data_IF_481376540093
#
_entry.id   IF_481376540093
#
_cell.length_a   1.000
_cell.length_b   1.000
_cell.length_c   1.000
_cell.angle_alpha   90.00
_cell.angle_beta   90.00
_cell.angle_gamma   90.00
#
_symmetry.space_group_name_H-M   'P 1'
#
loop_
_entity.id
_entity.type
_entity.pdbx_description
1 polymer ?
#
# COMPACT_ATOMS: atom_id res chain seq x y z
N UNK A 1 -7.48 -25.91 -21.94
CA UNK A 1 -7.51 -23.74 -22.63
C UNK A 1 -7.30 -23.12 -21.45
N UNK A 2 -6.15 -23.15 -21.06
CA UNK A 2 -5.79 -22.00 -19.77
C UNK A 2 -6.09 -20.65 -19.64
N UNK A 3 -7.16 -20.12 -19.04
CA UNK A 3 -7.11 -18.76 -19.48
C UNK A 3 -5.84 -18.00 -18.50
N UNK A 4 -5.03 -17.94 -19.10
CA UNK A 4 -4.05 -16.51 -19.07
C UNK A 4 -4.92 -15.06 -19.00
N UNK A 5 -5.49 -14.62 -17.71
CA UNK A 5 -5.72 -13.60 -17.57
C UNK A 5 -4.42 -12.76 -17.71
N UNK A 6 -4.44 -12.10 -18.86
CA UNK A 6 -3.68 -10.94 -18.90
C UNK A 6 -3.74 -9.73 -17.64
N UNK A 7 -2.73 -9.19 -16.85
CA UNK A 7 -3.11 -8.63 -15.81
C UNK A 7 -3.85 -7.30 -16.84
N UNK A 8 -4.77 -7.27 -17.13
CA UNK A 8 -5.32 -5.86 -17.13
C UNK A 8 -5.03 -4.93 -16.26
N UNK A 9 -4.51 -3.75 -16.51
CA UNK A 9 -4.01 -2.72 -15.78
C UNK A 9 -5.52 -2.36 -14.97
N UNK A 10 -5.71 -2.45 -13.64
CA UNK A 10 -7.04 -2.37 -12.96
C UNK A 10 -7.09 -0.84 -13.38
N UNK A 11 -8.85 -0.48 -13.57
CA UNK A 11 -9.45 0.94 -13.64
C UNK A 11 -9.55 1.43 -11.80
N UNK A 12 -8.27 1.77 -11.48
CA UNK A 12 -7.82 2.28 -10.25
C UNK A 12 -8.93 3.48 -9.53
N UNK A 13 -8.31 4.40 -10.78
CA UNK A 13 -9.24 6.02 -10.85
C UNK A 13 -10.94 5.40 -10.35
N UNK A 14 -11.34 4.56 -10.90
CA UNK A 14 -12.90 4.13 -10.88
C UNK A 14 -12.65 3.37 -9.59
N UNK A 15 -12.22 2.74 -9.16
CA UNK A 15 -11.99 1.92 -7.76
C UNK A 15 -11.85 2.53 -6.44
N UNK A 16 -11.22 3.59 -6.78
CA UNK A 16 -11.09 4.79 -6.00
C UNK A 16 -12.09 5.78 -5.90
N UNK A 17 -12.60 6.01 -6.62
CA UNK A 17 -14.09 7.09 -6.62
C UNK A 17 -15.16 5.99 -5.90
N UNK A 18 -15.19 4.69 -6.44
CA UNK A 18 -16.27 3.67 -5.54
C UNK A 18 -15.75 3.71 -4.13
N UNK A 19 -14.79 3.13 -3.72
CA UNK A 19 -14.03 3.21 -2.38
C UNK A 19 -14.17 4.21 -1.52
N UNK A 20 -14.06 5.14 -2.17
CA UNK A 20 -14.69 6.98 -0.98
C UNK A 20 -16.18 6.63 -1.29
N UNK A 21 -16.93 7.04 -2.01
CA UNK A 21 -18.38 6.49 -1.92
C UNK A 21 -19.02 5.69 -1.43
N UNK A 22 -18.55 4.38 -1.16
CA UNK A 22 -18.87 3.37 0.10
C UNK A 22 -18.06 3.33 1.35
N UNK A 23 -17.14 4.13 1.53
CA UNK A 23 -16.68 4.24 2.79
C UNK A 23 -17.23 5.94 3.41
N UNK A 24 -18.21 6.44 2.97
CA UNK A 24 -19.18 7.36 2.91
C UNK A 24 -18.49 8.68 3.22
N UNK A 25 -16.82 8.68 2.49
CA UNK A 25 -16.14 10.23 2.65
C UNK A 25 -16.85 10.74 2.13
N UNK A 26 -17.38 11.04 1.00
CA UNK A 26 -17.88 11.90 0.10
C UNK A 26 -18.89 11.18 -1.03
N UNK A 27 -20.28 12.47 -1.72
CA UNK A 27 -20.68 11.42 -2.42
C UNK A 27 -20.08 11.79 -4.39
N UNK A 28 -20.92 11.20 -5.03
CA UNK A 28 -19.83 10.50 -5.98
C UNK A 28 -19.45 11.65 -7.26
N UNK A 29 -20.55 12.35 -7.27
CA UNK A 29 -19.50 13.63 -7.97
C UNK A 29 -18.62 14.55 -7.17
N UNK A 30 -18.47 14.47 -6.21
CA UNK A 30 -17.50 15.32 -5.17
C UNK A 30 -16.22 14.35 -5.34
N UNK A 31 -16.72 12.68 -5.23
CA UNK A 31 -15.29 12.26 -5.38
C UNK A 31 -14.71 12.18 -6.66
N UNK A 32 -15.50 12.19 -7.53
CA UNK A 32 -14.66 12.38 -8.91
C UNK A 32 -14.12 13.72 -9.12
N UNK A 33 -14.90 15.23 -8.82
CA UNK A 33 -14.19 16.62 -8.45
C UNK A 33 -12.86 15.88 -8.01
N UNK A 34 -12.87 15.90 -6.57
CA UNK A 34 -11.42 15.63 -5.74
C UNK A 34 -10.54 14.97 -6.33
N UNK A 35 -10.52 13.77 -6.65
CA UNK A 35 -10.11 13.33 -7.44
C UNK A 35 -9.23 13.37 -8.70
N UNK A 36 -10.22 14.15 -9.13
CA UNK A 36 -9.78 15.22 -10.68
C UNK A 36 -8.92 16.09 -10.72
N UNK A 37 -9.05 17.24 -9.35
CA UNK A 37 -8.71 17.96 -9.05
C UNK A 37 -6.96 17.93 -8.37
N UNK A 38 -7.21 16.64 -7.32
CA UNK A 38 -5.91 16.51 -6.41
C UNK A 38 -4.87 15.53 -6.91
N UNK A 39 -5.44 14.73 -7.89
CA UNK A 39 -4.70 13.47 -8.67
C UNK A 39 -4.09 13.68 -9.75
N UNK A 40 -4.65 14.67 -10.46
CA UNK A 40 -4.20 14.55 -12.23
C UNK A 40 -3.81 16.29 -12.21
N UNK A 41 -2.98 16.67 -13.19
CA UNK A 41 -2.35 17.72 -13.18
C UNK A 41 -0.76 17.85 -13.25
N UNK A 42 -0.18 18.95 -12.87
CA UNK A 42 1.10 19.21 -13.14
C UNK A 42 1.49 19.27 -11.45
N UNK A 43 2.99 18.63 -11.24
CA UNK A 43 3.50 19.17 -9.94
C UNK A 43 3.76 20.27 -10.07
N UNK A 44 4.05 20.65 -8.53
CA UNK A 44 3.28 20.65 -7.16
C UNK A 44 1.63 20.80 -7.38
N UNK A 45 1.09 20.16 -6.47
CA UNK A 45 -0.42 20.42 -6.54
C UNK A 45 -0.49 21.60 -5.83
N UNK A 46 -1.13 22.69 -6.06
CA UNK A 46 -1.45 23.90 -5.56
C UNK A 46 -2.17 23.70 -3.95
N UNK A 47 -3.21 22.82 -4.54
CA UNK A 47 -4.54 22.34 -3.37
C UNK A 47 -3.60 21.92 -2.34
N UNK A 48 -2.97 21.38 -2.30
CA UNK A 48 -2.14 20.70 -1.14
C UNK A 48 -1.34 21.14 -0.49
N UNK A 49 -0.31 22.17 -1.60
CA UNK A 49 0.64 22.77 -1.24
C UNK A 49 0.20 24.35 -0.53
N UNK A 50 -0.81 24.33 -1.18
CA UNK A 50 -0.93 26.23 -0.26
C UNK A 50 -2.59 25.84 0.54
N UNK A 51 -2.64 24.85 1.07
CA UNK A 51 -3.47 24.50 1.88
C UNK A 51 -3.29 25.50 3.63
N UNK A 52 -4.84 25.68 3.86
CA UNK A 52 -4.39 26.27 5.47
C UNK A 52 -4.46 25.50 6.32
N UNK A 53 -4.00 23.98 5.96
CA UNK A 53 -4.17 22.83 6.52
C UNK A 53 -3.60 22.10 6.16
N UNK A 54 -1.91 22.67 5.29
CA UNK A 54 -1.62 21.43 5.23
C UNK A 54 -1.26 20.20 5.20
N UNK A 55 -0.75 19.55 6.82
CA UNK A 55 -1.03 18.35 7.37
C UNK A 55 -1.56 17.43 7.16
N UNK A 56 -3.04 18.04 7.62
CA UNK A 56 -4.44 17.39 7.62
C UNK A 56 -4.49 17.43 6.04
N UNK A 57 -4.20 18.09 5.08
CA UNK A 57 -4.78 18.04 3.99
C UNK A 57 -4.14 16.55 3.20
N UNK A 58 -2.73 16.91 3.09
CA UNK A 58 -1.73 15.56 2.49
C UNK A 58 -2.11 14.63 3.92
N UNK A 59 -2.52 14.11 4.69
CA UNK A 59 -2.91 13.02 5.11
C UNK A 59 -4.24 12.57 5.18
N UNK A 60 -5.10 13.48 4.57
CA UNK A 60 -6.19 13.12 4.11
C UNK A 60 -5.89 12.51 2.36
N UNK A 61 -5.61 13.20 2.18
CA UNK A 61 -5.17 12.91 0.64
C UNK A 61 -4.25 11.62 0.26
N UNK A 62 -3.25 11.22 1.08
CA UNK A 62 -2.44 10.15 1.01
C UNK A 62 -3.73 8.89 1.09
N UNK A 63 -4.31 9.20 2.65
CA UNK A 63 -5.09 7.87 3.35
C UNK A 63 -6.07 7.93 2.13
N UNK A 64 -6.59 8.67 1.66
CA UNK A 64 -7.93 8.77 0.14
C UNK A 64 -7.41 7.66 -1.15
N UNK A 65 -5.93 7.88 -1.52
CA UNK A 65 -5.29 6.94 -2.62
C UNK A 65 -4.63 5.70 -2.09
N UNK A 66 -3.59 5.30 -1.02
CA UNK A 66 -3.53 4.41 -0.26
C UNK A 66 -4.28 3.57 0.09
N UNK A 67 -5.09 3.96 0.95
CA UNK A 67 -5.89 3.22 1.63
C UNK A 67 -6.66 1.92 0.76
N UNK A 68 -7.19 2.75 -0.19
CA UNK A 68 -7.84 1.66 -0.83
C UNK A 68 -7.19 0.95 -1.47
N UNK A 69 -5.81 1.28 -2.00
CA UNK A 69 -4.89 0.52 -2.85
C UNK A 69 -4.44 -0.96 -2.08
N UNK A 70 -4.28 -0.50 -0.58
CA UNK A 70 -4.48 -1.65 0.51
C UNK A 70 -5.41 -2.51 0.81
N UNK A 71 -6.20 -1.79 1.23
CA UNK A 71 -7.79 -2.82 1.02
C UNK A 71 -7.60 -3.51 -0.25
N UNK A 72 -7.55 -3.64 -1.48
CA UNK A 72 -7.88 -4.64 -2.40
C UNK A 72 -6.71 -5.52 -2.18
N UNK A 73 -5.48 -5.03 -1.53
CA UNK A 73 -4.09 -6.17 -1.77
C UNK A 73 -4.92 -7.08 -0.24
N UNK A 74 -5.33 -6.73 0.72
CA UNK A 74 -5.37 -6.82 1.78
C UNK A 74 -6.33 -8.52 1.45
N UNK A 75 -6.93 -8.27 0.43
CA UNK A 75 -8.79 -8.95 0.07
C UNK A 75 -8.16 -10.00 -0.97
N UNK A 76 -6.60 -10.05 -1.97
CA UNK A 76 -6.16 -10.71 -2.50
C UNK A 76 -5.26 -11.99 -2.20
N UNK A 77 -4.98 -11.71 -0.96
CA UNK A 77 -4.36 -12.84 -0.31
C UNK A 77 -5.06 -13.20 0.51
N UNK A 78 -4.83 -14.47 1.21
CA UNK A 78 -5.59 -15.03 2.56
C UNK A 78 -4.64 -15.32 3.31
N UNK A 79 -5.07 -14.06 4.21
CA UNK A 79 -4.45 -13.59 5.50
C UNK A 79 -5.08 -14.13 6.56
N UNK A 80 -4.19 -14.49 7.73
CA UNK A 80 -4.87 -15.35 8.99
C UNK A 80 -5.88 -14.72 9.89
N UNK A 81 -6.77 -15.40 10.42
CA UNK A 81 -8.12 -14.11 10.71
C UNK A 81 -7.39 -13.16 12.06
N UNK A 82 -6.22 -13.77 12.57
CA UNK A 82 -5.80 -12.50 13.84
C UNK A 82 -4.72 -11.92 13.34
N UNK A 83 -4.80 -11.91 11.74
CA UNK A 83 -3.72 -10.57 11.25
C UNK A 83 -4.28 -9.72 11.45
N UNK A 84 -3.66 -8.09 10.81
CA UNK A 84 -4.08 -7.11 10.91
C UNK A 84 -3.13 -6.42 9.51
N UNK A 85 -3.65 -5.73 8.74
CA UNK A 85 -2.83 -5.25 8.17
C UNK A 85 -3.53 -3.62 8.76
N UNK A 86 -1.86 -2.25 8.87
CA UNK A 86 -1.95 -0.94 9.23
C UNK A 86 -1.84 -0.04 7.88
N UNK A 87 -2.07 0.95 7.87
CA UNK A 87 -0.95 1.82 6.59
C UNK A 87 -1.02 2.75 7.87
N UNK A 88 0.60 3.98 7.68
CA UNK A 88 1.06 4.35 8.42
C UNK A 88 1.63 5.83 7.33
N UNK A 89 1.00 7.16 7.59
CA UNK A 89 2.33 8.15 6.76
C UNK A 89 3.14 8.94 7.69
N UNK A 90 4.26 8.91 7.29
CA UNK A 90 4.99 10.26 8.43
C UNK A 90 4.63 11.20 6.94
N UNK A 91 4.15 12.74 7.73
CA UNK A 91 3.96 13.58 6.74
C UNK A 91 5.19 14.47 6.96
N UNK A 92 6.19 15.54 5.84
CA UNK A 92 6.63 16.22 5.84
C UNK A 92 6.36 17.46 4.81
N UNK A 93 5.73 18.64 4.99
CA UNK A 93 6.08 20.12 4.45
C UNK A 93 7.55 20.31 3.38
N UNK A 94 8.55 20.15 3.80
CA UNK A 94 9.43 20.99 3.11
C UNK A 94 10.56 19.52 2.74
N UNK A 95 10.36 18.40 2.70
CA UNK A 95 10.82 17.32 2.16
C UNK A 95 10.28 15.97 2.10
N UNK A 96 10.24 14.56 2.01
CA UNK A 96 10.04 13.58 1.65
C UNK A 96 8.72 13.03 2.86
N UNK A 97 7.19 12.87 2.60
CA UNK A 97 6.31 12.19 3.11
C UNK A 97 6.43 10.50 2.66
N UNK A 98 6.53 9.69 3.69
CA UNK A 98 6.77 8.43 3.93
C UNK A 98 5.69 7.82 4.00
N UNK A 99 5.08 6.91 3.05
CA UNK A 99 4.24 5.50 3.44
C UNK A 99 4.07 4.30 3.34
N UNK A 100 3.97 3.84 5.19
CA UNK A 100 4.47 2.66 5.72
C UNK A 100 3.46 1.90 5.61
N UNK A 101 3.35 0.73 4.90
CA UNK A 101 2.50 -0.60 5.30
C UNK A 101 2.90 -1.48 6.37
N UNK A 102 1.91 -1.99 7.38
CA UNK A 102 3.00 -2.86 8.28
C UNK A 102 2.06 -4.02 8.79
N UNK A 103 2.47 -5.32 8.30
CA UNK A 103 1.53 -6.57 8.65
C UNK A 103 2.02 -6.92 9.54
N UNK A 104 0.61 -7.46 10.27
CA UNK A 104 0.58 -7.77 12.39
C UNK A 104 0.41 -9.05 11.99
N UNK A 105 1.12 -9.95 12.04
CA UNK A 105 0.87 -11.60 12.17
C UNK A 105 -0.30 -11.55 13.27
N UNK A 106 -0.11 -11.43 14.64
CA UNK A 106 -0.42 -12.13 15.34
C UNK A 106 0.43 -12.10 16.58
N UNK A 107 0.02 -13.08 17.61
CA UNK A 107 0.78 -14.11 18.25
C UNK A 107 2.24 -13.76 18.72
N UNK A 108 2.98 -12.55 18.90
CA UNK A 108 4.03 -12.00 19.08
C UNK A 108 5.18 -12.33 18.25
N UNK A 109 4.50 -12.49 16.66
CA UNK A 109 5.59 -13.05 15.79
C UNK A 109 5.94 -11.46 15.13
N UNK A 110 6.93 -11.44 14.36
CA UNK A 110 7.61 -10.26 14.23
C UNK A 110 6.94 -8.90 13.02
N UNK A 111 6.55 -8.11 13.08
CA UNK A 111 5.96 -7.20 12.08
C UNK A 111 6.39 -7.52 10.97
N UNK A 112 5.75 -7.34 9.90
CA UNK A 112 6.54 -6.79 8.27
C UNK A 112 6.31 -5.38 7.68
N UNK A 113 7.21 -4.88 7.73
CA UNK A 113 6.98 -3.40 7.34
C UNK A 113 7.62 -3.24 5.79
N UNK A 114 6.88 -2.80 5.09
CA UNK A 114 6.73 -2.50 3.28
C UNK A 114 6.42 -0.79 3.54
N UNK A 115 8.02 0.14 3.35
CA UNK A 115 8.33 1.54 3.29
C UNK A 115 7.71 1.28 1.75
N UNK A 116 6.20 2.04 1.39
CA UNK A 116 5.74 2.33 0.02
C UNK A 116 6.17 3.19 -1.15
N UNK A 117 6.47 4.47 -0.53
CA UNK A 117 6.65 5.87 -1.23
C UNK A 117 7.54 6.43 -0.31
N UNK A 118 8.50 7.05 -0.69
CA UNK A 118 9.04 8.75 -0.32
C UNK A 118 9.62 9.78 -0.86
N UNK A 119 8.26 10.34 -1.08
CA UNK A 119 8.40 11.33 -1.87
C UNK A 119 7.85 12.82 -1.38
N UNK A 120 7.83 14.01 -1.72
CA UNK A 120 7.08 14.90 -1.74
C UNK A 120 5.39 14.65 -1.61
N UNK A 121 4.53 14.96 -1.14
CA UNK A 121 3.02 14.35 -1.21
C UNK A 121 2.62 15.60 -2.53
N UNK A 122 2.96 16.97 -2.54
CA UNK A 122 2.14 17.61 -3.37
C UNK A 122 2.96 17.59 -4.52
N UNK A 123 4.00 16.66 -4.92
CA UNK A 123 4.33 15.99 -5.98
C UNK A 123 3.82 14.70 -6.61
N UNK A 124 2.85 14.19 -5.58
CA UNK A 124 2.27 13.19 -6.36
C UNK A 124 1.12 13.13 -6.99
N UNK A 125 1.05 13.70 -7.99
CA UNK A 125 0.33 13.62 -8.98
C UNK A 125 0.81 13.47 -10.80
N UNK A 126 -0.34 13.08 -11.23
CA UNK A 126 -0.11 12.61 -12.43
C UNK A 126 -0.75 12.58 -13.91
N UNK A 127 -0.08 13.12 -14.90
CA UNK A 127 -0.51 13.74 -16.23
C UNK A 127 -1.80 13.01 -16.57
N UNK A 128 -2.16 11.93 -16.09
CA UNK A 128 -4.01 11.68 -16.76
C UNK A 128 -3.82 9.95 -15.74
N UNK A 129 -5.22 9.66 -15.76
CA UNK A 129 -5.53 8.57 -15.22
C UNK A 129 -4.75 7.21 -15.68
N UNK A 130 -4.25 7.00 -16.50
CA UNK A 130 -3.20 5.95 -17.38
C UNK A 130 -2.15 5.45 -16.79
N UNK A 131 -1.87 6.89 -15.74
CA UNK A 131 -0.49 7.10 -15.38
C UNK A 131 -0.29 6.87 -14.09
N UNK A 132 -1.76 7.07 -13.09
CA UNK A 132 -2.10 6.88 -11.89
C UNK A 132 -2.40 5.37 -11.91
N UNK A 133 -3.15 4.86 -13.03
CA UNK A 133 -3.58 3.32 -13.00
C UNK A 133 -2.26 2.27 -12.78
N UNK A 134 -1.34 3.11 -14.02
CA UNK A 134 -0.40 2.15 -13.64
C UNK A 134 0.60 2.30 -12.46
N UNK A 135 0.60 3.33 -11.56
CA UNK A 135 1.69 3.55 -10.61
C UNK A 135 0.94 2.98 -9.35
N UNK A 136 -0.49 3.21 -9.42
CA UNK A 136 -1.19 2.54 -8.29
C UNK A 136 -1.49 0.89 -7.86
N UNK A 137 -1.36 0.11 -9.64
CA UNK A 137 -1.25 -0.96 -10.35
C UNK A 137 0.51 -1.65 -9.28
N UNK A 138 1.62 -1.09 -9.62
CA UNK A 138 2.93 -0.91 -9.55
C UNK A 138 2.75 -1.41 -7.68
N UNK A 139 1.87 -0.41 -7.30
CA UNK A 139 2.42 -0.33 -5.40
C UNK A 139 1.22 -1.61 -4.82
N UNK A 140 0.25 -1.98 -5.68
CA UNK A 140 -1.04 -2.86 -5.15
C UNK A 140 -0.28 -4.26 -4.98
N UNK A 141 0.66 -4.62 -6.72
CA UNK A 141 1.37 -5.47 -6.77
C UNK A 141 2.51 -5.91 -6.21
N UNK A 142 2.97 -4.67 -5.34
CA UNK A 142 4.15 -4.72 -4.36
C UNK A 142 3.81 -4.92 -2.80
N UNK A 143 2.04 -4.59 -2.70
CA UNK A 143 1.80 -5.05 -1.18
C UNK A 143 1.31 -6.50 -1.54
N UNK A 144 0.82 -7.08 -2.44
CA UNK A 144 0.36 -7.82 -2.12
C UNK A 144 1.74 -9.66 -2.41
N UNK A 145 2.64 -9.10 -3.35
CA UNK A 145 3.84 -10.13 -3.26
C UNK A 145 4.12 -9.62 -1.36
N UNK A 146 4.70 -8.91 -0.63
CA UNK A 146 4.93 -8.54 0.55
C UNK A 146 4.24 -9.65 1.15
N UNK A 147 2.96 -9.55 1.25
CA UNK A 147 2.02 -10.59 2.25
C UNK A 147 2.29 -11.91 1.56
N UNK A 148 2.15 -12.28 0.38
CA UNK A 148 2.28 -13.52 -0.26
C UNK A 148 3.45 -14.28 0.34
N UNK A 149 4.94 -13.48 0.61
CA UNK A 149 6.16 -13.96 1.75
C UNK A 149 5.78 -14.24 2.28
N UNK A 150 4.93 -13.66 3.24
CA UNK A 150 4.90 -14.23 4.84
C UNK A 150 3.90 -15.47 4.64
N UNK A 151 3.06 -15.84 3.79
CA UNK A 151 2.10 -17.14 3.73
C UNK A 151 3.30 -18.73 3.68
N UNK A 152 4.42 -18.50 3.33
CA UNK A 152 5.42 -19.27 3.21
C UNK A 152 6.74 -19.31 3.73
N UNK A 153 6.16 -19.33 5.30
CA UNK A 153 7.51 -19.00 6.35
C UNK A 153 8.93 -20.00 5.65
N UNK A 154 9.96 -19.63 4.62
CA UNK A 154 11.13 -20.35 4.08
C UNK A 154 11.37 -21.58 4.93
N UNK A 155 11.04 -22.27 4.37
CA UNK A 155 11.96 -23.91 5.06
C UNK A 155 13.06 -23.60 4.94
N UNK A 156 13.82 -23.06 4.78
CA UNK A 156 15.01 -23.14 4.77
C UNK A 156 16.27 -22.66 6.22
N UNK A 157 15.90 -23.13 6.96
CA UNK A 157 16.43 -23.98 7.82
C UNK A 157 16.76 -25.35 8.31
N UNK A 158 17.15 -25.66 7.56
CA UNK A 158 17.78 -27.21 7.41
C UNK A 158 18.60 -27.11 8.73
N UNK A 159 18.04 -27.31 9.87
CA UNK A 159 18.68 -27.94 11.18
C UNK A 159 19.56 -29.22 10.85
N UNK A 160 20.59 -28.93 9.99
CA UNK A 160 21.65 -30.19 9.96
C UNK A 160 22.49 -30.16 11.16
N UNK A 161 22.38 -30.78 12.26
CA UNK A 161 22.74 -30.92 13.85
C UNK A 161 23.58 -32.18 13.43
N UNK A 162 24.98 -31.48 13.79
CA UNK A 162 26.15 -32.43 12.97
C UNK A 162 25.79 -33.38 14.65
N UNK A 163 25.08 -34.83 14.40
CA UNK A 163 25.09 -35.98 15.42
C UNK A 163 26.43 -36.45 15.69
N UNK A 164 27.75 -35.97 16.27
CA UNK A 164 28.80 -36.51 16.58
C UNK A 164 29.56 -36.16 17.97
N UNK A 165 28.75 -36.19 19.27
CA UNK A 165 29.52 -36.09 20.67
C UNK A 165 29.89 -37.72 20.44
N UNK A 166 31.17 -38.37 20.10
CA UNK A 166 31.37 -39.33 21.43
C UNK A 166 31.64 -39.18 22.39
N UNK A 167 31.48 -40.00 23.21
CA UNK A 167 31.99 -40.32 24.96
C UNK A 167 33.50 -40.36 25.10
N UNK A 168 34.11 -39.31 25.34
CA UNK A 168 35.54 -39.40 26.17
C UNK A 168 35.41 -40.48 27.21
N UNK A 169 35.42 -42.08 27.24
CA UNK A 169 35.75 -42.72 28.04
C UNK A 169 36.73 -42.36 28.97
N UNK A 170 36.87 -42.16 30.16
CA UNK A 170 37.79 -42.23 31.60
C UNK A 170 39.61 -42.57 31.27
#
# INVERSE_FOLDING_TARGET
>A
MSNTIMPGCRNWMSYLMDSLVNAGTMPSWEALQYLVTNLLGEAPNPHLHQSKSPYETIQQFLHRIYGPIVEAASRTVEIPAKAMIHMFTDISLMGKSAVLVVFFPGQNAPHQLLLLDSVPAWDLVFENSSAFDSWAEERYQWIVKALQSIGHPIESSMLECPTTLQPILV
#
